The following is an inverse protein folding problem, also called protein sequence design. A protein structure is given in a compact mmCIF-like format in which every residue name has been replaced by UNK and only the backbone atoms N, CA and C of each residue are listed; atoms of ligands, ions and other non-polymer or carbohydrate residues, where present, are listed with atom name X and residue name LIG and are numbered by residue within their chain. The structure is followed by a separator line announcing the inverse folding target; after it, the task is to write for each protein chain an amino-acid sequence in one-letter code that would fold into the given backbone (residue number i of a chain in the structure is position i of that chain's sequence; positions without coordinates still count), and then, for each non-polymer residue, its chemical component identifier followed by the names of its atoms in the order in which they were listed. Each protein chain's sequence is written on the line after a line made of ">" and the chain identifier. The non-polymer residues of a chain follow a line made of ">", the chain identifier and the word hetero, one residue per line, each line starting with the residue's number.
data_IF_716077087591
#
_entry.id   IF_716077087591
#
_cell.length_a   1.000
_cell.length_b   1.000
_cell.length_c   1.000
_cell.angle_alpha   90.00
_cell.angle_beta   90.00
_cell.angle_gamma   90.00
#
_symmetry.space_group_name_H-M   'P 1'
#
loop_
_entity.id
_entity.type
_entity.pdbx_description
1 polymer ?
#
# COMPACT_ATOMS: atom_id res chain seq x y z
N UNK A 1 -1.85 -12.18 5.95
CA UNK A 1 -3.37 -12.11 5.31
C UNK A 1 -2.95 -12.28 4.17
N UNK A 2 -4.18 -13.01 3.76
CA UNK A 2 -4.33 -13.69 2.18
C UNK A 2 -4.59 -12.06 1.28
N UNK A 3 -4.84 -11.16 1.15
CA UNK A 3 -5.34 -10.18 0.80
C UNK A 3 -6.55 -9.94 0.38
N UNK A 4 -7.21 -11.00 1.17
CA UNK A 4 -9.19 -10.85 0.52
C UNK A 4 -9.72 -10.20 1.73
N UNK A 5 -8.96 -9.41 3.24
CA UNK A 5 -10.04 -8.80 3.78
C UNK A 5 -9.90 -7.50 3.33
N UNK A 6 -10.63 -6.20 3.16
CA UNK A 6 -10.78 -5.03 3.07
C UNK A 6 -10.20 -4.00 4.18
N UNK A 7 -9.66 -3.10 4.25
CA UNK A 7 -9.41 -2.35 5.10
C UNK A 7 -10.62 -1.19 4.92
N UNK A 8 -10.75 -0.14 6.23
CA UNK A 8 -11.87 0.60 6.54
C UNK A 8 -11.25 2.04 5.50
N UNK A 9 -10.45 2.00 5.69
CA UNK A 9 -9.35 3.04 4.58
C UNK A 9 -9.15 3.72 3.10
N UNK A 10 -9.42 4.27 2.29
CA UNK A 10 -8.92 4.40 0.58
C UNK A 10 -8.48 5.77 0.57
N UNK A 11 -7.48 5.68 0.15
CA UNK A 11 -6.52 6.52 -0.12
C UNK A 11 -7.28 7.50 -1.35
N UNK A 12 -7.12 9.14 -1.52
CA UNK A 12 -7.47 9.43 -2.81
C UNK A 12 -6.51 9.63 -3.22
N UNK A 13 -6.26 9.47 -5.05
CA UNK A 13 -5.21 9.56 -5.52
C UNK A 13 -5.45 10.10 -6.92
N UNK A 14 -4.53 11.41 -7.42
CA UNK A 14 -4.64 11.97 -8.64
C UNK A 14 -4.87 10.61 -9.73
N UNK A 15 -4.87 10.93 -10.88
CA UNK A 15 -4.48 10.31 -12.26
C UNK A 15 -3.18 11.18 -12.39
N UNK A 16 -2.89 10.28 -13.23
CA UNK A 16 -0.90 10.88 -13.53
C UNK A 16 -0.23 10.71 -12.50
N UNK A 17 -0.70 10.92 -11.05
CA UNK A 17 0.38 10.77 -10.18
C UNK A 17 1.53 9.69 -9.43
N UNK A 18 2.18 9.69 -9.16
CA UNK A 18 3.35 8.93 -8.67
C UNK A 18 2.14 8.14 -7.53
N UNK A 19 2.26 6.57 -7.51
CA UNK A 19 2.18 5.92 -6.03
C UNK A 19 3.59 5.46 -5.59
N UNK A 20 3.83 5.74 -4.65
CA UNK A 20 5.00 5.03 -4.03
C UNK A 20 4.77 4.25 -3.04
N UNK A 21 5.37 3.15 -3.12
CA UNK A 21 5.46 1.57 -2.05
C UNK A 21 6.56 1.74 -1.25
N UNK A 22 6.19 1.79 0.05
CA UNK A 22 7.52 1.55 0.96
C UNK A 22 7.41 0.12 1.60
N UNK A 23 8.42 -1.14 1.05
CA UNK A 23 8.48 -2.49 1.43
C UNK A 23 9.45 -2.09 2.88
N UNK A 24 9.38 -3.13 3.99
CA UNK A 24 10.20 -3.23 4.94
C UNK A 24 10.19 -4.84 5.08
N UNK A 25 10.83 -5.38 5.37
CA UNK A 25 11.54 -6.50 6.14
C UNK A 25 10.91 -6.33 7.31
N UNK A 26 11.43 -5.64 8.08
CA UNK A 26 10.49 -5.53 9.66
C UNK A 26 9.62 -4.20 9.35
N UNK A 27 7.95 -5.23 9.24
CA UNK A 27 7.08 -3.91 9.53
C UNK A 27 6.90 -3.10 9.96
N UNK A 28 7.74 -3.11 11.36
CA UNK A 28 6.65 -1.79 12.38
C UNK A 28 8.30 -0.76 12.35
N UNK A 29 9.19 -1.19 11.35
CA UNK A 29 10.21 -0.35 11.24
C UNK A 29 11.44 -0.17 11.87
N UNK A 30 11.33 -1.60 12.82
CA UNK A 30 11.95 -1.84 14.18
C UNK A 30 13.76 -1.59 13.63
N UNK A 31 13.95 -2.47 12.61
CA UNK A 31 15.24 -2.56 11.91
C UNK A 31 14.84 -2.18 10.39
N UNK A 32 16.17 -2.17 9.73
CA UNK A 32 16.17 -0.89 8.43
C UNK A 32 16.30 -2.57 7.52
N UNK A 33 15.54 -2.59 6.34
CA UNK A 33 15.45 -3.11 5.73
C UNK A 33 14.34 -3.63 4.62
N UNK A 34 14.06 -3.94 3.56
CA UNK A 34 13.07 -4.01 2.22
C UNK A 34 12.75 -5.60 2.21
N UNK A 35 14.13 -6.52 2.00
CA UNK A 35 13.81 -7.29 1.53
C UNK A 35 14.95 -8.48 1.32
N UNK A 36 15.42 -9.77 1.90
CA UNK A 36 16.93 -9.90 1.70
C UNK A 36 18.03 -9.91 0.56
N UNK A 37 18.98 -9.52 0.43
CA UNK A 37 19.74 -9.23 -0.58
C UNK A 37 19.67 -10.57 -1.63
N UNK A 38 19.43 -12.13 -1.14
CA UNK A 38 19.60 -13.14 -1.85
C UNK A 38 18.33 -13.06 -2.54
N UNK A 39 17.69 -12.44 -2.22
CA UNK A 39 15.93 -12.38 -3.02
C UNK A 39 15.89 -11.89 -4.40
N UNK A 40 16.57 -11.93 -4.88
CA UNK A 40 16.87 -11.56 -6.63
C UNK A 40 15.75 -11.93 -7.31
N UNK A 41 15.04 -10.84 -8.21
CA UNK A 41 14.20 -11.08 -9.32
C UNK A 41 13.08 -9.80 -9.97
N UNK A 42 11.82 -10.18 -10.31
CA UNK A 42 11.41 -8.98 -11.06
C UNK A 42 10.60 -8.43 -9.92
N UNK A 43 9.87 -7.19 -10.07
CA UNK A 43 8.46 -6.59 -9.38
C UNK A 43 7.42 -6.44 -10.64
N UNK A 44 6.67 -6.33 -10.14
CA UNK A 44 5.14 -5.63 -10.95
C UNK A 44 4.47 -4.80 -10.57
N UNK A 45 3.38 -4.73 -10.88
CA UNK A 45 2.22 -3.09 -10.04
C UNK A 45 1.27 -3.49 -10.86
N UNK A 46 -0.07 -4.21 -10.46
CA UNK A 46 -1.52 -3.98 -10.98
C UNK A 46 -2.10 -3.19 -10.60
N UNK A 47 -3.57 -2.80 -11.23
CA UNK A 47 -5.14 -2.15 -10.98
C UNK A 47 -6.05 -2.88 -10.85
N UNK A 48 -6.74 -2.99 -10.32
CA UNK A 48 -8.31 -3.65 -10.19
C UNK A 48 -8.85 -2.38 -10.01
N UNK A 49 -9.83 -2.24 -11.27
CA UNK A 49 -11.31 -1.43 -10.56
C UNK A 49 -12.19 -2.21 -10.03
N UNK A 50 -13.24 -1.47 -8.65
CA UNK A 50 -13.83 -2.20 -8.25
C UNK A 50 -15.04 -1.25 -7.60
N UNK A 51 -16.17 -1.72 -7.03
CA UNK A 51 -17.52 -0.44 -6.81
C UNK A 51 -16.93 -0.47 -5.51
N UNK A 52 -16.23 -0.75 -4.85
CA UNK A 52 -16.19 -0.38 -3.24
C UNK A 52 -14.82 -1.39 -2.86
N UNK A 53 -13.56 -0.44 -2.37
CA UNK A 53 -12.39 -0.80 -2.42
C UNK A 53 -12.16 -1.26 -0.94
N UNK A 54 -12.69 -0.79 0.05
CA UNK A 54 -13.36 -1.58 1.43
C UNK A 54 -14.10 -3.02 1.75
N UNK A 55 -14.59 -3.62 0.81
CA UNK A 55 -15.25 -4.73 0.87
C UNK A 55 -14.31 -6.19 0.61
N UNK A 56 -14.67 -6.68 1.45
CA UNK A 56 -13.98 -8.44 1.52
C UNK A 56 -14.02 -8.70 -0.07
N UNK A 57 -13.29 -10.07 0.11
CA UNK A 57 -12.91 -11.06 -1.38
C UNK A 57 -13.45 -10.49 -2.73
N UNK A 58 -13.07 -9.10 -2.52
CA UNK A 58 -12.99 -8.68 -3.90
C UNK A 58 -10.93 -8.18 -4.76
N UNK A 59 -10.24 -8.66 -4.07
CA UNK A 59 -9.64 -8.99 -4.82
C UNK A 59 -9.23 -10.17 -5.88
N UNK A 60 -9.21 -11.34 -5.04
CA UNK A 60 -9.06 -12.22 -6.34
C UNK A 60 -10.04 -12.37 -7.15
N UNK A 61 -9.59 -12.97 -8.81
CA UNK A 61 -10.09 -13.26 -9.94
C UNK A 61 -10.07 -12.03 -10.90
N UNK A 62 -11.21 -11.64 -11.73
CA UNK A 62 -10.60 -11.28 -13.02
C UNK A 62 -10.66 -9.58 -12.49
N UNK A 63 -10.55 -8.77 -13.64
CA UNK A 63 -10.24 -7.21 -12.97
C UNK A 63 -8.95 -6.94 -13.28
N UNK A 64 -7.87 -7.36 -13.06
CA UNK A 64 -6.71 -6.58 -13.02
C UNK A 64 -6.11 -6.44 -14.24
N UNK A 65 -5.18 -5.24 -13.84
CA UNK A 65 -4.22 -4.82 -15.48
C UNK A 65 -3.45 -4.59 -14.75
N UNK A 66 -1.41 -4.92 -15.60
CA UNK A 66 -0.58 -4.65 -15.26
C UNK A 66 -0.44 -2.94 -15.66
N UNK A 67 -0.07 -2.07 -14.96
CA UNK A 67 0.42 -0.26 -15.44
C UNK A 67 1.78 -0.49 -15.08
N UNK A 68 2.81 -1.37 -14.40
CA UNK A 68 4.03 -1.33 -14.33
C UNK A 68 5.22 -2.56 -14.05
N UNK A 69 5.94 -3.05 -14.62
CA UNK A 69 7.07 -3.71 -13.93
C UNK A 69 8.27 -3.64 -14.78
N UNK A 70 9.26 -4.31 -13.70
CA UNK A 70 10.83 -4.53 -13.96
C UNK A 70 11.25 -5.81 -13.97
N UNK A 71 12.19 -6.41 -14.25
CA UNK A 71 12.97 -7.77 -14.23
C UNK A 71 14.54 -7.16 -13.94
N UNK A 72 15.25 -8.15 -14.61
CA UNK A 72 16.56 -7.74 -14.94
C UNK A 72 16.77 -6.57 -15.73
N UNK A 73 17.70 -5.46 -15.34
CA UNK A 73 18.33 -4.54 -16.30
C UNK A 73 19.79 -4.53 -16.25
N UNK A 74 19.66 -4.90 -18.25
CA UNK A 74 20.87 -4.89 -18.30
C UNK A 74 21.87 -4.29 -18.63
N UNK A 75 21.51 -2.86 -18.36
CA UNK A 75 22.29 -1.77 -18.24
C UNK A 75 22.97 -1.19 -16.52
N UNK A 76 22.29 -1.97 -15.44
CA UNK A 76 22.53 -1.45 -14.08
C UNK A 76 23.31 -2.91 -14.14
N UNK A 77 22.93 -3.98 -14.58
CA UNK A 77 23.48 -5.19 -14.26
C UNK A 77 22.88 -5.74 -13.02
N UNK A 78 21.42 -5.18 -12.84
CA UNK A 78 20.74 -5.44 -11.24
C UNK A 78 19.09 -5.75 -11.64
N UNK A 79 18.65 -7.19 -10.65
CA UNK A 79 17.33 -7.28 -10.81
C UNK A 79 16.24 -6.33 -10.17
N UNK A 80 15.37 -5.86 -10.50
CA UNK A 80 14.52 -5.32 -9.37
C UNK A 80 14.36 -5.30 -8.08
N UNK A 81 14.54 -5.95 -7.45
CA UNK A 81 14.65 -6.04 -5.76
C UNK A 81 16.08 -5.75 -5.44
N UNK A 82 16.77 -5.59 -6.31
CA UNK A 82 18.26 -4.99 -6.22
C UNK A 82 18.05 -3.67 -5.94
N UNK A 83 17.49 -3.10 -7.09
CA UNK A 83 17.50 -1.53 -6.89
C UNK A 83 16.22 -1.32 -5.96
N UNK A 84 15.53 -2.22 -5.77
CA UNK A 84 14.47 -1.81 -4.67
C UNK A 84 15.38 -1.30 -3.40
N UNK A 85 16.01 -2.36 -3.00
CA UNK A 85 16.85 -2.28 -1.72
C UNK A 85 18.09 -1.13 -1.79
N UNK A 86 18.92 -0.54 -3.27
CA UNK A 86 20.01 0.43 -3.53
C UNK A 86 18.59 1.55 -2.67
N UNK A 87 17.29 1.53 -3.24
CA UNK A 87 16.15 2.61 -3.08
C UNK A 87 15.75 2.66 -1.80
N UNK A 88 16.47 1.93 -0.96
CA UNK A 88 15.57 1.87 0.57
C UNK A 88 14.58 1.28 0.91
N UNK A 89 14.17 0.68 -0.28
CA UNK A 89 12.70 -0.32 -0.20
C UNK A 89 11.58 0.88 -0.91
N UNK A 90 11.77 1.90 -1.22
CA UNK A 90 10.86 2.66 -2.30
C UNK A 90 10.40 2.28 -3.85
N UNK A 91 9.25 1.79 -4.07
CA UNK A 91 9.18 1.51 -5.24
C UNK A 91 8.09 2.71 -5.82
N UNK A 92 8.41 3.04 -6.31
CA UNK A 92 7.25 3.83 -7.32
C UNK A 92 6.90 4.03 -8.64
N UNK A 93 5.49 4.22 -9.24
CA UNK A 93 4.75 3.64 -10.55
C UNK A 93 3.87 5.03 -10.69
N UNK A 94 3.91 5.26 -11.75
CA UNK A 94 2.54 6.13 -12.13
C UNK A 94 1.24 5.22 -12.29
N UNK A 95 -0.24 6.61 -12.06
CA UNK A 95 -1.44 5.81 -11.84
C UNK A 95 -1.45 6.40 -13.65
N UNK A 96 -1.73 5.00 -14.46
CA UNK A 96 -2.50 5.41 -16.12
C UNK A 96 -3.05 6.79 -15.93
N UNK A 97 -2.85 7.93 -16.59
CA UNK A 97 -3.45 9.05 -16.76
C UNK A 97 -5.21 9.34 -17.03
N UNK A 98 -5.24 8.28 -18.20
CA UNK A 98 -6.75 8.04 -19.11
C UNK A 98 -7.83 6.97 -18.50
N UNK A 99 -7.26 6.01 -17.07
CA UNK A 99 -8.22 5.31 -16.53
C UNK A 99 -9.34 6.26 -15.87
N UNK A 100 -10.70 5.06 -16.20
CA UNK A 100 -12.04 6.10 -15.13
C UNK A 100 -11.60 6.53 -13.77
N UNK A 101 -12.20 7.64 -13.32
CA UNK A 101 -12.26 7.52 -11.69
C UNK A 101 -12.89 6.86 -11.50
N UNK A 102 -12.56 6.29 -9.59
CA UNK A 102 -13.45 5.77 -8.72
C UNK A 102 -12.62 4.48 -7.80
N UNK A 103 -12.89 3.76 -7.40
CA UNK A 103 -11.92 2.71 -6.19
C UNK A 103 -11.30 1.61 -7.14
N UNK A 104 -10.25 1.90 -7.22
CA UNK A 104 -9.14 0.54 -7.75
C UNK A 104 -8.44 0.00 -5.97
N UNK A 105 -7.99 -1.19 -6.38
CA UNK A 105 -6.91 -2.09 -5.81
C UNK A 105 -6.04 -2.02 -6.15
N UNK A 106 -4.87 -1.67 -5.71
CA UNK A 106 -3.14 -1.82 -6.01
C UNK A 106 -2.71 -2.30 -6.14
N UNK A 107 -1.97 -3.90 -6.51
CA UNK A 107 -1.54 -4.94 -6.46
C UNK A 107 0.13 -4.70 -6.60
N UNK A 108 0.65 -4.52 -5.54
CA UNK A 108 2.43 -5.24 -5.82
C UNK A 108 3.26 -6.44 -5.42
N UNK A 109 3.79 -6.25 -6.47
CA UNK A 109 4.31 -7.96 -6.55
C UNK A 109 5.95 -7.99 -6.67
N UNK A 110 7.00 -8.43 -5.37
CA UNK A 110 7.63 -9.00 -5.89
C UNK A 110 8.15 -10.45 -5.62
N UNK A 111 8.96 -11.38 -6.47
CA UNK A 111 8.93 -12.56 -6.88
C UNK A 111 10.43 -12.67 -6.58
N UNK A 112 10.95 -13.46 -5.90
CA UNK A 112 11.79 -14.21 -5.58
C UNK A 112 12.58 -15.34 -6.00
N UNK A 113 13.78 -15.44 -6.91
CA UNK A 113 13.72 -16.52 -7.83
C UNK A 113 15.10 -17.22 -7.11
N UNK A 114 15.56 -17.05 -6.24
CA UNK A 114 16.76 -17.60 -5.51
C UNK A 114 16.63 -19.24 -5.34
N UNK A 115 15.29 -19.64 -5.22
CA UNK A 115 15.48 -21.17 -4.95
C UNK A 115 14.08 -21.60 -6.47
N UNK A 116 13.98 -20.79 -7.36
CA UNK A 116 13.13 -21.00 -8.50
C UNK A 116 13.78 -22.24 -9.44
N UNK A 117 15.05 -22.63 -9.62
CA UNK A 117 15.44 -23.90 -10.92
C UNK A 117 16.46 -24.64 -10.04
N UNK A 118 16.30 -24.58 -9.02
CA UNK A 118 17.28 -26.00 -8.23
C UNK A 118 16.56 -26.36 -7.06
N UNK A 119 15.57 -25.77 -6.34
CA UNK A 119 14.63 -26.80 -5.35
C UNK A 119 14.06 -27.75 -5.72
N UNK A 120 13.45 -28.80 -4.67
CA UNK A 120 12.81 -29.95 -4.87
C UNK A 120 11.88 -30.21 -3.84
N UNK A 121 10.38 -29.54 -4.51
CA UNK A 121 9.68 -29.02 -5.74
C UNK A 121 10.71 -27.44 -5.81
N UNK A 122 10.36 -26.67 -7.11
CA UNK A 122 10.92 -25.77 -7.45
C UNK A 122 10.27 -24.67 -6.39
N UNK A 123 10.94 -23.62 -5.76
CA UNK A 123 10.42 -22.73 -4.53
C UNK A 123 10.51 -21.29 -5.38
N UNK A 124 9.90 -20.95 -6.55
CA UNK A 124 9.71 -19.18 -6.52
C UNK A 124 8.89 -18.54 -5.80
N UNK A 125 9.47 -17.23 -4.82
CA UNK A 125 8.64 -16.70 -3.25
C UNK A 125 8.06 -15.46 -3.78
N UNK A 126 6.64 -15.43 -4.09
CA UNK A 126 6.29 -14.16 -4.33
C UNK A 126 5.66 -13.02 -2.76
N UNK A 127 6.16 -11.85 -2.72
CA UNK A 127 5.40 -11.22 -1.60
C UNK A 127 4.53 -10.44 -2.48
N UNK A 128 3.81 -10.21 -2.04
CA UNK A 128 2.65 -9.56 -2.48
C UNK A 128 1.68 -8.11 -1.46
N UNK A 129 1.13 -7.43 -1.88
CA UNK A 129 0.58 -6.51 -1.39
C UNK A 129 -0.40 -5.47 -1.66
N UNK A 130 -1.64 -5.45 -1.36
CA UNK A 130 -2.85 -4.96 -1.75
C UNK A 130 -3.13 -3.30 -0.88
N UNK A 131 -3.13 -1.78 -1.87
CA UNK A 131 -3.77 -1.01 -1.36
C UNK A 131 -4.96 -0.31 -2.01
N UNK A 132 -5.50 0.30 -1.45
CA UNK A 132 -7.00 0.70 -1.59
C UNK A 132 -6.78 1.89 -1.89
N UNK A 133 -7.27 2.57 -3.24
CA UNK A 133 -7.32 3.77 -3.54
C UNK A 133 -8.40 4.43 -4.50
N UNK A 134 -8.58 5.63 -4.39
CA UNK A 134 -9.68 6.40 -4.97
C UNK A 134 -8.93 7.03 -6.09
N UNK A 135 -9.69 6.66 -7.22
CA UNK A 135 -8.35 7.76 -8.62
C UNK A 135 -9.42 8.37 -8.85
N UNK A 136 -8.84 9.52 -9.11
CA UNK A 136 -9.79 10.79 -9.77
C UNK A 136 -8.73 11.55 -10.43
N UNK A 137 -9.26 12.67 -11.38
CA UNK A 137 -8.61 12.87 -12.41
C UNK A 137 -8.66 12.58 -13.80
N UNK A 138 -9.11 11.03 -13.94
CA UNK A 138 -8.70 10.42 -15.09
C UNK A 138 -9.79 10.66 -16.44
N UNK A 139 -9.36 9.64 -17.40
CA UNK A 139 -9.95 9.54 -18.42
C UNK A 139 -11.63 8.59 -18.62
N UNK A 140 -11.71 8.13 -19.16
CA UNK A 140 -12.93 7.18 -20.07
C UNK A 140 -12.13 5.87 -20.25
N UNK A 141 -11.06 5.56 -20.04
CA UNK A 141 -10.63 4.14 -20.51
C UNK A 141 -10.60 2.93 -19.82
N UNK A 142 -10.93 1.70 -20.22
CA UNK A 142 -11.21 0.63 -19.51
C UNK A 142 -9.97 -0.37 -20.23
N UNK A 143 -8.84 -0.18 -19.46
CA UNK A 143 -7.74 -1.48 -19.63
C UNK A 143 -8.12 -2.73 -20.00
N UNK A 144 -7.78 -3.65 -20.39
CA UNK A 144 -7.90 -5.27 -20.80
C UNK A 144 -7.33 -5.51 -19.55
N UNK A 145 -8.08 -6.33 -19.16
CA UNK A 145 -8.42 -7.46 -17.81
C UNK A 145 -7.99 -8.53 -18.17
N UNK A 146 -7.20 -9.51 -16.70
CA UNK A 146 -6.92 -10.71 -16.57
C UNK A 146 -7.14 -11.22 -15.43
N UNK A 147 -7.44 -12.31 -15.20
CA UNK A 147 -7.79 -13.18 -13.96
C UNK A 147 -6.19 -13.34 -12.81
N UNK A 148 -6.31 -12.42 -11.87
CA UNK A 148 -5.53 -13.05 -10.45
C UNK A 148 -6.14 -13.86 -9.62
N UNK A 149 -5.56 -14.68 -9.37
CA UNK A 149 -5.99 -15.34 -8.32
C UNK A 149 -5.03 -16.60 -7.66
N UNK A 150 -6.08 -18.08 -7.32
CA UNK A 150 -5.52 -19.13 -6.95
C UNK A 150 -5.59 -20.10 -8.48
N UNK A 151 -4.12 -20.09 -8.76
CA UNK A 151 -4.24 -20.78 -9.97
C UNK A 151 -3.65 -20.37 -10.93
N UNK A 152 -3.41 -18.73 -10.74
CA UNK A 152 -2.89 -17.83 -12.15
C UNK A 152 -1.39 -18.18 -12.17
N UNK A 153 -1.10 -18.55 -11.11
CA UNK A 153 0.53 -18.99 -11.71
C UNK A 153 0.84 -20.28 -11.43
N UNK A 154 1.48 -20.90 -12.53
CA UNK A 154 1.96 -22.41 -12.15
C UNK A 154 3.50 -22.53 -12.49
N UNK A 155 3.92 -23.61 -11.58
CA UNK A 155 5.64 -24.11 -11.66
C UNK A 155 5.91 -24.03 -12.97
N UNK A 156 5.30 -24.32 -13.93
CA UNK A 156 5.40 -24.12 -15.42
C UNK A 156 5.79 -23.16 -16.26
N UNK A 157 5.06 -21.32 -15.50
CA UNK A 157 5.12 -20.54 -16.22
C UNK A 157 6.83 -20.06 -16.30
N UNK A 158 7.40 -20.41 -17.62
CA UNK A 158 8.89 -19.64 -17.79
C UNK A 158 9.75 -18.63 -16.84
N UNK A 159 9.11 -17.63 -16.29
CA UNK A 159 9.57 -16.49 -15.26
C UNK A 159 9.56 -17.29 -14.05
N UNK A 160 8.89 -18.03 -13.54
CA UNK A 160 8.81 -18.81 -12.17
C UNK A 160 9.87 -20.11 -11.75
N UNK A 161 10.37 -20.74 -12.80
CA UNK A 161 11.42 -21.71 -13.30
C UNK A 161 12.27 -20.90 -13.37
N UNK A 162 13.14 -20.17 -13.55
CA UNK A 162 14.41 -19.03 -14.19
C UNK A 162 15.22 -19.19 -13.58
N UNK A 163 16.48 -19.50 -13.87
CA UNK A 163 17.94 -20.21 -13.28
C UNK A 163 18.41 -18.54 -13.55
N UNK A 164 18.65 -17.65 -11.99
CA UNK A 164 19.35 -16.39 -11.56
C UNK A 164 20.93 -16.74 -11.73
N UNK A 165 20.83 -18.14 -11.33
CA UNK A 165 22.74 -18.06 -11.51
C UNK A 165 23.24 -18.72 -12.59
N UNK A 166 22.47 -19.03 -13.61
CA UNK A 166 23.65 -19.20 -15.09
C UNK A 166 24.26 -18.16 -15.65
N UNK A 167 25.13 -18.52 -16.38
CA UNK A 167 26.28 -17.92 -16.76
C UNK A 167 26.51 -18.42 -18.54
N UNK A 168 26.37 -17.62 -19.19
CA UNK A 168 25.40 -16.36 -19.15
C UNK A 168 24.25 -15.94 -18.70
N UNK A 169 23.64 -15.31 -17.92
CA UNK A 169 21.94 -15.27 -17.78
C UNK A 169 21.43 -15.54 -19.11
N UNK A 170 20.22 -15.64 -19.15
CA UNK A 170 19.53 -16.30 -20.18
C UNK A 170 18.30 -15.42 -20.31
N UNK A 171 19.12 -14.22 -21.33
CA UNK A 171 18.06 -12.85 -21.12
C UNK A 171 17.48 -12.76 -22.51
N UNK A 172 16.40 -12.28 -22.55
CA UNK A 172 15.36 -10.87 -21.54
C UNK A 172 14.93 -12.07 -20.67
N UNK A 173 14.71 -11.71 -19.35
CA UNK A 173 13.85 -12.71 -18.25
C UNK A 173 12.74 -12.63 -19.16
N UNK A 174 11.86 -13.31 -18.74
CA UNK A 174 10.69 -14.16 -19.43
C UNK A 174 9.74 -13.42 -17.95
N UNK A 175 9.40 -12.07 -17.92
CA UNK A 175 8.59 -11.65 -16.78
C UNK A 175 7.46 -11.77 -16.77
N UNK A 176 6.25 -13.00 -15.83
CA UNK A 176 4.94 -13.30 -15.80
C UNK A 176 3.95 -12.44 -15.78
N UNK A 177 3.07 -12.73 -16.04
CA UNK A 177 1.71 -11.71 -16.32
C UNK A 177 1.49 -11.09 -17.73
N UNK A 178 0.77 -10.47 -17.81
CA UNK A 178 0.06 -9.49 -19.07
C UNK A 178 1.13 -8.57 -19.63
N UNK A 179 1.39 -8.06 -20.51
CA UNK A 179 1.87 -6.41 -20.98
C UNK A 179 1.55 -5.40 -19.92
N UNK A 180 2.24 -4.81 -19.74
CA UNK A 180 2.16 -3.12 -19.16
C UNK A 180 0.52 -2.30 -19.92
N UNK A 181 -0.38 -2.00 -19.33
CA UNK A 181 -1.35 -0.92 -20.12
C UNK A 181 -0.27 0.16 -20.44
N UNK A 182 -0.52 0.29 -21.73
CA UNK A 182 0.35 1.66 -22.22
C UNK A 182 -1.24 2.72 -22.42
N UNK A 183 -0.61 3.76 -21.38
CA UNK A 183 -1.78 4.97 -21.47
C UNK A 183 -1.54 5.98 -22.83
N UNK A 184 -2.74 6.65 -23.49
CA UNK A 184 -2.43 7.13 -24.56
C UNK A 184 -3.48 8.37 -24.42
N UNK A 185 -2.74 9.11 -22.63
CA UNK A 185 -3.44 10.48 -22.74
C UNK A 185 -4.95 10.65 -22.81
N UNK A 186 -5.38 11.35 -21.97
CA UNK A 186 -6.27 12.37 -21.80
C UNK A 186 -6.40 13.52 -23.09
N UNK A 187 -7.43 12.81 -23.96
CA UNK A 187 -7.23 14.03 -25.42
C UNK A 187 -8.39 15.42 -24.21
N UNK A 188 -7.52 16.54 -24.77
CA UNK A 188 -7.70 17.94 -23.77
C UNK A 188 -9.10 18.05 -24.34
N UNK A 189 -9.96 18.10 -23.64
CA UNK A 189 -11.39 18.17 -23.23
C UNK A 189 -11.42 18.87 -21.85
N UNK A 190 -12.54 19.25 -21.58
CA UNK A 190 -12.54 19.87 -20.05
C UNK A 190 -13.67 18.79 -20.00
N UNK A 191 -13.06 17.81 -19.13
CA UNK A 191 -13.24 17.06 -18.07
C UNK A 191 -14.98 17.52 -17.12
N UNK A 192 -15.78 17.63 -17.11
CA UNK A 192 -17.09 18.32 -16.71
C UNK A 192 -17.06 17.50 -14.87
N UNK A 193 -16.40 18.22 -14.05
CA UNK A 193 -15.73 17.94 -12.66
C UNK A 193 -17.14 17.96 -12.18
N UNK A 194 -18.29 18.20 -12.47
CA UNK A 194 -19.27 18.55 -11.67
C UNK A 194 -20.36 17.12 -11.58
N UNK A 195 -19.68 16.25 -12.76
CA UNK A 195 -20.14 14.85 -12.99
C UNK A 195 -19.37 13.75 -13.13
N UNK A 196 -18.14 14.07 -12.18
CA UNK A 196 -17.70 12.82 -11.23
C UNK A 196 -18.13 12.45 -10.46
N UNK A 197 -17.84 11.07 -10.05
CA UNK A 197 -18.45 10.47 -8.69
C UNK A 197 -17.34 10.90 -7.61
N UNK A 198 -17.23 11.18 -6.52
CA UNK A 198 -16.41 11.87 -5.17
C UNK A 198 -16.78 9.93 -4.02
N UNK A 199 -15.22 10.61 -3.55
CA UNK A 199 -15.08 9.16 -2.64
C UNK A 199 -16.14 9.33 -1.45
N UNK A 200 -16.89 8.43 -1.49
CA UNK A 200 -17.93 8.86 -0.49
C UNK A 200 -17.59 7.06 0.45
N UNK A 201 -16.72 6.17 -0.03
CA UNK A 201 -16.20 4.93 1.04
C UNK A 201 -14.64 5.24 1.28
N UNK A 202 -14.79 4.83 2.66
CA UNK A 202 -13.17 4.59 3.28
C UNK A 202 -12.81 5.78 3.61
N UNK A 203 -13.44 7.06 3.63
CA UNK A 203 -12.78 8.41 3.93
C UNK A 203 -12.71 8.05 5.87
N UNK A 204 -11.64 9.05 6.07
CA UNK A 204 -11.28 9.30 7.48
C UNK A 204 -12.21 9.77 8.46
N UNK A 205 -12.72 9.16 9.59
CA UNK A 205 -14.18 9.28 10.34
C UNK A 205 -14.37 11.40 10.38
N UNK A 206 -14.99 11.74 10.65
CA UNK A 206 -15.54 13.03 10.81
C UNK A 206 -14.91 13.51 12.30
N UNK A 207 -14.12 13.80 12.88
CA UNK A 207 -13.70 14.03 14.10
C UNK A 207 -12.55 13.50 14.43
N UNK A 208 -11.89 12.70 13.69
CA UNK A 208 -10.82 12.11 13.69
C UNK A 208 -9.43 12.58 14.26
N UNK A 209 -9.00 12.73 15.55
CA UNK A 209 -7.57 13.69 16.07
C UNK A 209 -6.68 13.01 16.27
N UNK A 210 -7.02 11.68 16.10
CA UNK A 210 -5.19 10.20 15.51
C UNK A 210 -5.98 9.49 15.21
N UNK A 211 -5.09 9.34 13.85
CA UNK A 211 -5.53 8.17 13.23
C UNK A 211 -4.64 7.55 13.13
N UNK A 212 -4.94 5.86 13.49
CA UNK A 212 -3.36 4.81 13.31
C UNK A 212 -4.17 3.93 12.28
N UNK A 213 -3.91 3.67 11.03
CA UNK A 213 -4.33 2.88 9.96
C UNK A 213 -6.15 2.72 10.22
N UNK A 214 -6.94 1.73 10.07
CA UNK A 214 -8.41 1.87 10.70
C UNK A 214 -9.07 2.52 11.67
N UNK A 215 -7.56 2.34 13.11
CA UNK A 215 -7.98 3.04 13.83
C UNK A 215 -8.20 4.43 13.94
N UNK A 216 -9.01 5.26 15.02
CA UNK A 216 -9.47 6.68 15.17
C UNK A 216 -9.21 6.82 16.57
N UNK A 217 -8.98 7.76 16.84
CA UNK A 217 -8.66 8.24 18.06
C UNK A 217 -9.60 9.73 18.15
N UNK A 218 -11.07 10.22 18.86
CA UNK A 218 -11.69 10.51 18.84
C UNK A 218 -11.83 11.36 20.25
N UNK A 219 -12.13 13.44 20.25
CA UNK A 219 -12.18 13.42 21.61
C UNK A 219 -12.78 13.10 23.22
N UNK A 220 -12.64 13.30 24.15
CA UNK A 220 -12.94 12.77 25.21
C UNK A 220 -14.06 14.18 25.23
N UNK A 221 -15.13 13.72 26.77
CA UNK A 221 -16.08 14.89 26.49
C UNK A 221 -15.02 16.06 27.71
N UNK A 222 -15.76 17.17 27.22
CA UNK A 222 -15.68 18.42 28.27
C UNK A 222 -15.52 18.25 30.26
N UNK A 223 -15.12 18.36 30.89
CA UNK A 223 -15.35 18.85 32.10
C UNK A 223 -14.86 19.81 33.10
N UNK A 224 -15.66 20.24 34.20
CA UNK A 224 -15.45 21.62 34.31
C UNK A 224 -15.89 20.96 35.93
N UNK A 225 -15.39 19.73 36.54
CA UNK A 225 -15.53 19.56 37.85
C UNK A 225 -15.24 17.86 38.03
N UNK A 226 -14.95 16.86 39.35
CA UNK A 226 -13.93 15.78 39.23
C UNK A 226 -14.45 14.68 38.89
N UNK A 227 -16.09 14.60 39.00
CA UNK A 227 -16.60 13.52 38.15
C UNK A 227 -16.10 13.35 37.06
N UNK A 228 -16.70 14.54 36.13
CA UNK A 228 -16.35 14.45 34.95
C UNK A 228 -14.91 14.52 34.21
N UNK A 229 -13.69 15.10 34.79
CA UNK A 229 -12.55 14.66 34.95
C UNK A 229 -12.37 13.32 35.19
N UNK A 230 -12.13 12.30 35.60
CA UNK A 230 -12.23 11.12 35.83
C UNK A 230 -12.67 10.38 34.74
N UNK A 231 -14.43 10.91 34.76
CA UNK A 231 -15.38 10.05 33.51
C UNK A 231 -14.43 9.97 31.87
N UNK A 232 -13.65 11.37 32.08
CA UNK A 232 -13.22 11.81 30.69
C UNK A 232 -11.62 10.81 30.71
N UNK A 233 -11.18 10.92 31.58
CA UNK A 233 -10.31 10.11 32.02
C UNK A 233 -10.20 8.58 31.31
N UNK A 234 -11.15 7.83 32.02
CA UNK A 234 -11.54 6.63 31.62
C UNK A 234 -12.23 6.46 30.17
N UNK A 235 -12.73 7.51 29.68
CA UNK A 235 -13.35 7.10 28.02
C UNK A 235 -11.59 7.04 27.48
N UNK A 236 -10.73 8.37 27.94
CA UNK A 236 -9.73 7.90 26.89
C UNK A 236 -8.89 7.13 27.19
N UNK A 237 -8.40 6.49 28.13
CA UNK A 237 -7.98 4.82 28.47
C UNK A 237 -8.70 3.75 27.86
N UNK A 238 -10.11 3.83 27.82
CA UNK A 238 -10.98 3.07 26.84
C UNK A 238 -10.35 2.89 25.03
N UNK A 239 -10.38 3.92 24.97
CA UNK A 239 -9.90 4.40 23.42
C UNK A 239 -8.28 3.88 23.18
N UNK A 240 -7.53 4.34 24.26
CA UNK A 240 -6.19 3.78 24.54
C UNK A 240 -6.29 2.13 23.92
N UNK A 241 -6.84 1.26 25.04
CA UNK A 241 -6.90 0.12 25.47
C UNK A 241 -7.27 -0.42 23.62
N UNK A 242 -8.25 -0.15 23.47
CA UNK A 242 -8.70 -0.39 22.01
C UNK A 242 -7.50 -0.06 20.63
N UNK A 243 -6.93 0.76 21.07
CA UNK A 243 -5.94 0.96 20.41
C UNK A 243 -4.74 0.26 20.23
N UNK A 244 -3.97 0.18 21.26
CA UNK A 244 -3.28 -0.75 21.50
C UNK A 244 -3.76 -3.02 21.45
N UNK A 245 -4.97 -2.95 21.38
CA UNK A 245 -5.68 -4.49 21.14
C UNK A 245 -5.61 -4.51 19.94
N UNK A 246 -5.66 -3.49 19.25
CA UNK A 246 -5.75 -3.62 17.52
C UNK A 246 -4.73 -3.20 16.47
N UNK A 247 -3.49 -2.47 16.88
CA UNK A 247 -2.60 -2.90 16.81
C UNK A 247 -1.88 -4.05 15.54
N UNK A 248 -1.83 -3.25 14.03
CA UNK A 248 -1.26 -4.26 13.03
C UNK A 248 -0.10 -4.53 13.50
N UNK A 249 0.81 -5.46 12.41
CA UNK A 249 2.26 -5.16 12.44
C UNK A 249 3.06 -3.64 12.12
N UNK A 250 3.04 -3.18 11.62
CA UNK A 250 3.73 -1.87 11.39
C UNK A 250 3.74 -1.23 13.00
N UNK A 251 3.28 -1.25 14.10
CA UNK A 251 3.37 -1.49 15.34
C UNK A 251 2.43 -0.37 16.35
N UNK A 252 2.50 -0.03 17.50
CA UNK A 252 2.07 0.89 18.21
C UNK A 252 2.74 2.12 18.79
N UNK A 253 3.63 2.85 17.89
CA UNK A 253 3.99 4.15 18.74
C UNK A 253 2.88 4.78 18.75
N UNK A 254 2.08 4.53 17.68
CA UNK A 254 0.70 6.05 17.87
C UNK A 254 -0.04 5.94 18.50
N UNK A 255 -0.40 4.69 19.58
CA UNK A 255 -0.89 4.65 20.56
C UNK A 255 0.11 4.79 21.68
N UNK A 256 1.08 5.53 21.64
CA UNK A 256 1.92 5.97 23.08
C UNK A 256 1.38 7.32 22.78
N UNK A 257 0.98 8.11 21.54
CA UNK A 257 0.98 9.57 21.35
C UNK A 257 -0.50 9.79 22.46
N UNK A 258 -1.32 8.79 21.90
CA UNK A 258 -3.19 8.78 22.44
C UNK A 258 -2.50 8.69 23.71
N UNK A 259 -1.74 7.76 24.69
CA UNK A 259 -1.73 7.30 26.12
C UNK A 259 -1.07 8.61 26.39
N UNK A 260 -0.39 9.54 25.87
CA UNK A 260 0.15 10.67 26.19
C UNK A 260 -0.70 12.04 26.16
N UNK A 261 -1.97 11.87 26.04
CA UNK A 261 -3.01 12.72 25.56
C UNK A 261 -3.90 11.93 26.88
N UNK A 262 -4.33 10.63 27.76
CA UNK A 262 -4.86 10.12 28.70
C UNK A 262 -4.27 10.73 29.74
N UNK A 263 -2.80 10.45 29.81
CA UNK A 263 -1.70 11.49 31.18
C UNK A 263 -2.17 12.43 31.16
N UNK A 264 -2.26 13.52 30.05
CA UNK A 264 -2.22 14.69 30.25
C UNK A 264 -3.67 15.25 31.38
N UNK A 265 -4.77 13.92 30.65
CA UNK A 265 -6.08 14.46 31.69
C UNK A 265 -6.07 13.83 32.61
N UNK A 266 -5.18 12.61 33.34
CA UNK A 266 -4.90 12.16 34.52
C UNK A 266 -4.08 13.14 35.70
N UNK A 267 -3.22 13.71 35.29
CA UNK A 267 -2.25 15.01 35.48
C UNK A 267 -3.10 16.11 35.89
N UNK A 268 -4.05 16.23 34.78
CA UNK A 268 -4.93 17.17 35.12
C UNK A 268 -5.86 17.28 36.64
N UNK A 269 -6.78 15.98 36.21
CA UNK A 269 -7.59 15.48 37.85
C UNK A 269 -6.68 15.30 39.06
N UNK A 270 -5.62 14.82 38.77
CA UNK A 270 -5.11 14.28 40.23
C UNK A 270 -4.11 16.31 40.79
N UNK A 271 -4.29 16.73 40.02
CA UNK A 271 -3.68 18.51 39.94
C UNK A 271 -4.94 19.26 40.69
N UNK A 272 -5.99 18.90 40.96
CA UNK A 272 -7.26 19.20 40.91
C UNK A 272 -7.84 20.61 40.04
N UNK A 273 -7.32 20.11 38.60
CA UNK A 273 -7.80 21.04 37.36
C UNK A 273 -8.63 20.44 36.95
N UNK A 274 -9.95 20.70 37.00
CA UNK A 274 -11.12 19.97 36.31
C UNK A 274 -11.60 21.03 35.39
N UNK A 275 -10.93 21.88 34.92
CA UNK A 275 -11.20 22.33 33.33
C UNK A 275 -10.84 21.68 32.24
N UNK A 276 -11.56 20.48 31.47
CA UNK A 276 -10.62 20.32 30.39
C UNK A 276 -11.24 19.61 29.61
N UNK A 277 -10.89 18.38 28.62
CA UNK A 277 -9.80 17.75 28.55
C UNK A 277 -8.31 19.04 28.20
N UNK A 278 -7.37 18.65 28.28
CA UNK A 278 -6.19 19.50 28.01
C UNK A 278 -6.39 18.96 26.26
N UNK A 279 -5.76 20.29 25.49
CA UNK A 279 -5.06 20.03 24.24
C UNK A 279 -6.69 20.03 23.09
N UNK A 280 -7.67 19.97 23.94
CA UNK A 280 -9.23 20.19 23.30
C UNK A 280 -9.39 20.38 21.48
N UNK A 281 -9.62 19.67 20.83
CA UNK A 281 -9.21 20.12 19.37
C UNK A 281 -8.23 20.04 18.98
N UNK A 282 -7.14 19.37 19.04
CA UNK A 282 -5.49 19.51 18.69
C UNK A 282 -5.66 18.28 17.63
N UNK A 283 -5.16 18.23 16.69
CA UNK A 283 -4.98 17.27 15.82
C UNK A 283 -3.54 16.72 16.51
N UNK A 284 -3.41 15.04 16.21
CA UNK A 284 -2.79 14.01 17.17
C UNK A 284 -1.91 13.55 16.31
N UNK A 285 -2.93 13.19 14.85
CA UNK A 285 -2.24 12.50 13.90
C UNK A 285 -0.77 12.55 13.65
N UNK A 286 -0.06 12.33 13.24
CA UNK A 286 1.84 12.59 12.78
C UNK A 286 1.70 13.28 11.51
N UNK A 287 2.70 14.18 11.22
CA UNK A 287 2.72 14.19 9.31
C UNK A 287 3.53 12.92 8.55
N UNK A 288 3.16 12.55 7.90
CA UNK A 288 3.87 11.64 6.77
C UNK A 288 5.05 11.78 7.03
N UNK A 289 6.00 11.10 7.48
CA UNK A 289 7.62 11.43 7.04
C UNK A 289 7.55 11.50 5.19
N UNK A 290 9.05 12.12 4.96
CA UNK A 290 9.77 12.32 3.80
C UNK A 290 9.74 10.85 3.28
N UNK A 291 10.09 10.45 1.91
CA UNK A 291 10.09 9.32 1.42
C UNK A 291 11.49 9.00 1.77
N UNK A 292 11.92 8.01 2.25
CA UNK A 292 13.30 7.74 2.55
C UNK A 292 14.30 7.18 1.00
N UNK A 293 13.60 7.15 0.46
CA UNK A 293 14.34 7.01 -0.88
C UNK A 293 13.85 7.77 -2.44
N UNK A 294 14.21 7.52 -3.38
CA UNK A 294 13.87 8.52 -4.46
C UNK A 294 12.19 7.85 -5.25
N UNK A 295 11.48 8.84 -5.50
CA UNK A 295 10.70 9.04 -6.43
C UNK A 295 10.72 8.53 -7.94
N UNK A 296 11.91 8.14 -8.16
CA UNK A 296 11.90 7.56 -9.66
C UNK A 296 11.85 6.35 -9.86
N UNK A 297 10.56 6.13 -10.93
CA UNK A 297 10.33 5.25 -11.63
C UNK A 297 11.15 4.50 -12.21
N UNK A 298 11.81 3.07 -11.56
CA UNK A 298 12.98 2.43 -12.34
C UNK A 298 12.50 1.84 -13.58
N UNK A 299 13.44 1.72 -14.50
CA UNK A 299 13.74 2.05 -15.88
C UNK A 299 12.84 0.35 -16.19
N UNK A 300 12.07 0.77 -17.16
CA UNK A 300 11.40 -1.00 -17.52
C UNK A 300 12.50 -1.31 -18.77
N UNK A 301 11.89 -2.48 -18.45
CA UNK A 301 12.80 -3.18 -19.92
C UNK A 301 11.85 -2.94 -21.27
N UNK A 302 12.35 -2.19 -22.27
CA UNK A 302 12.57 -1.86 -23.66
C UNK A 302 12.26 -2.60 -24.59
N UNK A 303 12.18 -3.88 -24.63
CA UNK A 303 11.83 -4.94 -25.41
C UNK A 303 10.67 -5.60 -24.93
N UNK A 304 9.45 -5.59 -25.73
CA UNK A 304 8.41 -6.15 -25.47
C UNK A 304 8.77 -7.52 -24.95
N UNK A 305 8.29 -8.30 -23.70
CA UNK A 305 8.59 -9.71 -23.11
C UNK A 305 7.35 -10.20 -24.24
N UNK A 306 7.71 -11.45 -24.85
CA UNK A 306 7.01 -12.65 -25.71
C UNK A 306 5.52 -12.64 -25.00
N UNK A 307 4.09 -12.56 -25.36
CA UNK A 307 3.42 -13.29 -24.20
C UNK A 307 3.37 -14.61 -23.97
N UNK A 308 3.71 -14.38 -22.44
CA UNK A 308 3.39 -15.93 -21.49
C UNK A 308 2.27 -15.77 -21.45
N UNK A 309 1.59 -16.20 -21.93
CA UNK A 309 0.49 -16.80 -21.21
C UNK A 309 0.85 -17.92 -20.04
N UNK A 310 -0.08 -17.93 -18.97
CA UNK A 310 -0.22 -18.06 -18.01
C UNK A 310 -0.60 -19.71 -18.51
#
# INVERSE_FOLDING_TARGET
>A
KDGEKGVARVCPAKANSLLTFEFREYADGSQPGSIDIGHKGPCAVYMKKVEDATADDNAAGDGWFKIWHTGYDEQAEKWCTEKLIDNNGFLSVRIPEDIEDGYYLVRTELLALHMAAFADPLDPQFYVNCAQIYVQGGGSARPETVSIGEGTYTLDTPGLKYNIYAKPLQLPYPIPGPHVYESKGVAGRSVDLEKRDTQSKGLKPAGCILQRDNWCGFEVPDYSDENGCWASSKKCWDQSKMCYDTTPPTGYKTCDIWGKKCNGIDDACNSGNFNGPPNKGQVLTPEPKPLGGSPQIFKRMEKPSRRWSA
#
